data_IF_699812378142
#
_entry.id   IF_699812378142
#
_cell.length_a   1.000
_cell.length_b   1.000
_cell.length_c   1.000
_cell.angle_alpha   90.00
_cell.angle_beta   90.00
_cell.angle_gamma   90.00
#
_symmetry.space_group_name_H-M   'P 1'
#
loop_
_entity.id
_entity.type
_entity.pdbx_description
1 polymer ?
#
# COMPACT_ATOMS: atom_id res chain seq x y z
N UNK A 1 28.50 23.57 58.05
CA UNK A 1 28.44 23.90 57.03
C UNK A 1 28.34 22.57 55.76
N UNK A 2 29.22 21.55 55.67
CA UNK A 2 29.72 20.35 54.84
C UNK A 2 28.16 19.50 55.02
N UNK A 3 27.98 18.88 56.61
CA UNK A 3 26.71 18.31 56.68
C UNK A 3 25.58 19.19 55.79
N UNK A 4 25.47 20.29 55.86
CA UNK A 4 24.01 21.05 55.46
C UNK A 4 24.03 20.71 53.49
N UNK A 5 25.41 20.64 52.68
CA UNK A 5 25.50 21.08 51.21
C UNK A 5 25.68 19.57 51.06
N UNK A 6 25.52 18.24 51.98
CA UNK A 6 25.75 17.26 52.09
C UNK A 6 23.96 16.78 52.23
N UNK A 7 23.27 17.25 52.56
CA UNK A 7 22.03 17.00 53.06
C UNK A 7 21.23 17.98 51.51
N UNK A 8 21.83 18.61 51.42
CA UNK A 8 21.19 19.23 50.08
C UNK A 8 21.40 18.97 48.86
N UNK A 9 22.68 18.19 48.72
CA UNK A 9 23.00 17.31 47.25
C UNK A 9 22.31 15.69 47.32
N UNK A 10 21.80 15.64 48.41
CA UNK A 10 20.72 14.19 48.59
C UNK A 10 19.47 14.48 47.99
N UNK A 11 19.15 15.36 48.69
CA UNK A 11 17.33 16.12 48.12
C UNK A 11 17.69 16.18 46.86
N UNK A 12 18.55 17.22 46.43
CA UNK A 12 18.49 17.21 44.80
C UNK A 12 18.77 16.07 43.98
N UNK A 13 18.88 14.46 44.11
CA UNK A 13 19.34 13.23 43.45
C UNK A 13 18.13 12.49 43.55
N UNK A 14 17.01 13.29 44.56
CA UNK A 14 15.63 12.36 45.19
C UNK A 14 14.63 12.90 44.07
N UNK A 15 14.75 14.40 43.61
CA UNK A 15 13.92 15.19 42.75
C UNK A 15 13.81 14.60 41.03
N UNK A 16 15.38 14.27 40.55
CA UNK A 16 15.46 13.90 39.33
C UNK A 16 14.95 12.56 38.67
N UNK A 17 13.97 11.58 40.08
CA UNK A 17 13.86 10.48 39.53
C UNK A 17 12.86 9.87 39.64
N UNK A 18 11.56 11.45 39.50
CA UNK A 18 10.17 11.18 39.02
C UNK A 18 10.12 11.79 37.79
N UNK A 19 10.95 11.89 36.99
CA UNK A 19 9.96 12.12 35.61
C UNK A 19 9.59 11.03 35.01
N UNK A 20 8.17 10.98 35.15
CA UNK A 20 6.95 10.13 34.32
C UNK A 20 7.90 9.50 32.80
N UNK A 21 8.27 8.29 32.61
CA UNK A 21 8.37 7.77 31.56
C UNK A 21 7.50 7.89 30.53
N UNK A 22 7.36 9.03 29.30
CA UNK A 22 6.36 9.51 28.78
C UNK A 22 6.56 8.30 28.26
N UNK A 23 5.04 7.03 28.49
CA UNK A 23 4.71 6.20 27.70
C UNK A 23 4.75 6.03 25.68
N UNK A 24 5.90 5.29 25.78
CA UNK A 24 5.37 5.55 24.18
C UNK A 24 4.17 5.42 23.28
N UNK A 25 3.41 6.33 22.40
CA UNK A 25 2.33 6.03 21.52
C UNK A 25 2.58 4.94 21.05
N UNK A 26 3.71 3.87 21.03
CA UNK A 26 3.80 2.45 20.52
C UNK A 26 3.21 1.56 21.33
N UNK A 27 3.09 2.26 22.95
CA UNK A 27 2.86 0.74 24.06
C UNK A 27 0.82 1.05 24.23
N UNK A 28 0.20 2.18 23.25
CA UNK A 28 -1.39 2.56 23.12
C UNK A 28 -1.72 0.90 22.44
N UNK A 29 -2.65 0.10 22.73
CA UNK A 29 -3.44 -0.77 21.85
C UNK A 29 -3.57 -0.37 20.48
N UNK A 30 -3.27 -0.86 19.77
CA UNK A 30 -4.01 -0.69 18.66
C UNK A 30 -5.32 -0.28 18.12
N UNK A 31 -6.14 -0.98 18.82
CA UNK A 31 -7.66 -0.47 18.55
C UNK A 31 -8.26 0.86 19.45
N UNK A 32 -7.14 1.09 20.62
CA UNK A 32 -7.37 2.39 21.56
C UNK A 32 -6.41 3.44 20.56
N UNK A 33 -5.28 3.42 19.83
CA UNK A 33 -5.16 4.05 18.80
C UNK A 33 -5.87 4.96 18.17
N UNK A 34 -6.40 3.75 17.22
CA UNK A 34 -6.97 4.10 16.29
C UNK A 34 -8.08 4.67 16.55
N UNK A 35 -9.33 3.95 18.00
CA UNK A 35 -10.63 4.80 17.90
C UNK A 35 -10.39 6.06 18.46
N UNK A 36 -9.28 6.65 19.08
CA UNK A 36 -9.15 8.21 19.67
C UNK A 36 -7.77 8.99 18.36
N UNK A 37 -7.69 8.15 17.60
CA UNK A 37 -6.54 8.95 16.29
C UNK A 37 -6.67 10.33 16.29
N UNK A 38 -8.15 10.78 15.93
CA UNK A 38 -8.38 12.19 15.56
C UNK A 38 -8.24 12.95 17.38
N UNK A 39 -8.63 12.86 18.02
CA UNK A 39 -8.77 13.36 19.42
C UNK A 39 -7.03 13.42 19.44
N UNK A 40 -6.36 12.07 19.55
CA UNK A 40 -4.82 12.27 19.45
C UNK A 40 -3.90 13.11 18.59
N UNK A 41 -4.37 13.11 17.54
CA UNK A 41 -4.01 14.05 16.68
C UNK A 41 -3.83 15.47 17.18
N UNK A 42 -5.47 15.98 17.47
CA UNK A 42 -5.62 17.35 17.60
C UNK A 42 -4.76 17.54 19.05
N UNK A 43 -4.79 17.12 19.85
CA UNK A 43 -3.89 17.06 21.38
C UNK A 43 -2.45 17.04 20.47
N UNK A 44 -2.06 16.28 20.12
CA UNK A 44 -0.40 16.17 20.04
C UNK A 44 -0.04 16.64 18.28
N UNK A 45 -0.49 17.41 18.03
CA UNK A 45 -0.38 18.05 16.37
C UNK A 45 1.02 17.64 15.79
N UNK A 46 2.01 18.34 16.46
CA UNK A 46 3.78 18.08 16.75
C UNK A 46 4.47 16.69 16.90
N UNK A 47 3.90 15.97 16.87
CA UNK A 47 4.15 14.42 17.60
C UNK A 47 4.09 13.56 16.11
N UNK A 48 5.45 14.00 15.41
CA UNK A 48 5.38 12.77 14.15
C UNK A 48 5.20 11.19 14.40
N UNK A 49 5.77 10.99 15.56
CA UNK A 49 6.01 9.17 16.07
C UNK A 49 4.32 8.79 16.56
N UNK A 50 3.49 9.61 17.04
CA UNK A 50 2.02 9.40 17.19
C UNK A 50 1.06 9.46 15.55
N UNK A 51 1.58 10.28 14.67
CA UNK A 51 1.20 10.20 13.39
C UNK A 51 1.50 8.85 12.74
N UNK A 52 2.97 9.05 13.25
CA UNK A 52 3.13 7.56 11.86
C UNK A 52 2.69 6.37 12.76
N UNK A 53 2.91 6.22 14.32
CA UNK A 53 2.49 5.03 14.90
C UNK A 53 0.85 4.85 14.40
N UNK A 54 -0.25 5.91 14.37
CA UNK A 54 -1.57 6.01 13.58
C UNK A 54 -1.47 5.49 12.00
N UNK A 55 -0.74 5.90 11.04
CA UNK A 55 -0.88 5.09 10.03
C UNK A 55 -0.21 4.12 9.91
N UNK A 56 1.03 3.66 10.68
CA UNK A 56 0.99 2.33 10.62
C UNK A 56 0.13 1.61 10.79
N UNK A 57 -0.76 1.27 12.04
CA UNK A 57 -1.86 0.80 13.00
C UNK A 57 -3.04 0.48 11.75
N UNK A 58 -3.37 1.91 10.81
CA UNK A 58 -4.03 1.83 9.84
C UNK A 58 -3.88 0.58 8.48
N UNK A 59 -2.69 0.99 7.88
CA UNK A 59 -1.86 0.27 6.80
C UNK A 59 -1.76 -1.03 7.59
N UNK A 60 -1.29 -1.40 8.73
CA UNK A 60 -1.75 -3.01 8.71
C UNK A 60 -3.17 -3.41 8.98
N UNK A 61 -3.85 -2.95 9.40
CA UNK A 61 -5.47 -3.26 9.64
C UNK A 61 -5.96 -3.02 7.87
N UNK A 62 -5.95 -2.45 7.85
CA UNK A 62 -6.09 -2.41 5.92
C UNK A 62 -5.66 -3.72 5.08
N UNK A 63 -4.43 -3.78 5.44
CA UNK A 63 -3.81 -5.14 4.71
C UNK A 63 -4.53 -6.35 5.21
N UNK A 64 -4.67 -6.97 6.42
CA UNK A 64 -4.67 -7.69 7.16
C UNK A 64 -6.33 -8.06 7.11
N UNK A 65 -7.53 -7.02 6.71
CA UNK A 65 -8.53 -7.70 6.65
C UNK A 65 -9.06 -6.89 5.30
N UNK A 66 -8.51 -6.94 4.70
CA UNK A 66 -8.95 -5.82 3.72
C UNK A 66 -9.99 -5.17 3.44
N UNK A 67 -8.79 -3.95 4.45
CA UNK A 67 -10.16 -2.67 4.97
C UNK A 67 -9.95 -1.93 4.15
N UNK A 68 -10.51 -1.52 2.74
CA UNK A 68 -9.86 -0.50 1.98
C UNK A 68 -10.22 1.49 2.66
N UNK A 69 -11.33 1.04 3.22
CA UNK A 69 -11.32 2.23 4.23
C UNK A 69 -10.47 2.91 4.71
N UNK A 70 -9.42 2.02 5.57
CA UNK A 70 -8.19 2.36 6.62
C UNK A 70 -7.63 2.98 5.69
N UNK A 71 -7.18 2.82 3.67
CA UNK A 71 -6.23 3.81 3.00
C UNK A 71 -7.15 4.83 2.71
N UNK A 72 -8.45 5.03 2.91
CA UNK A 72 -8.63 6.38 2.40
C UNK A 72 -8.20 7.61 4.16
N UNK A 73 -8.96 6.18 5.18
CA UNK A 73 -8.60 7.57 6.68
C UNK A 73 -6.58 7.68 6.92
N UNK A 74 -5.95 7.08 6.19
CA UNK A 74 -4.97 7.46 5.66
C UNK A 74 -4.51 8.59 5.31
N UNK A 75 -5.12 8.63 4.35
CA UNK A 75 -4.95 9.62 2.96
C UNK A 75 -5.23 11.25 3.95
N UNK A 76 -6.73 11.32 4.62
CA UNK A 76 -6.80 12.35 5.74
C UNK A 76 -5.78 12.67 6.30
N UNK A 77 -4.89 11.97 7.11
CA UNK A 77 -3.86 12.55 7.63
C UNK A 77 -2.47 12.61 6.78
N UNK A 78 -2.18 11.88 5.88
CA UNK A 78 -1.19 12.05 5.37
C UNK A 78 -1.86 11.94 3.41
N UNK A 79 -2.00 12.85 2.75
CA UNK A 79 -2.97 12.86 1.54
C UNK A 79 -1.46 12.41 0.37
N UNK A 80 -0.61 12.76 0.67
CA UNK A 80 0.44 11.86 -0.12
C UNK A 80 1.40 10.75 0.47
N UNK A 81 0.50 9.89 1.26
CA UNK A 81 0.91 8.29 1.42
C UNK A 81 1.14 7.29 0.58
N UNK A 82 1.93 6.68 -0.11
CA UNK A 82 2.29 6.29 -1.18
C UNK A 82 1.61 4.75 -1.65
N UNK A 83 1.87 4.46 0.20
CA UNK A 83 1.17 2.86 0.07
C UNK A 83 -0.41 2.77 0.34
N UNK A 84 -0.95 3.64 0.51
CA UNK A 84 -2.44 4.06 0.75
C UNK A 84 -2.74 4.41 -0.90
N UNK A 85 -1.94 5.37 -1.13
CA UNK A 85 -2.48 5.75 -2.66
C UNK A 85 -2.76 4.77 -3.73
N UNK A 86 -1.70 4.04 -3.71
CA UNK A 86 -1.03 2.64 -4.37
C UNK A 86 -2.40 1.62 -4.42
N UNK A 87 -2.75 1.15 -2.94
CA UNK A 87 -3.21 0.08 -2.80
C UNK A 87 -5.22 0.61 -3.34
N UNK A 88 -5.11 2.04 -2.87
CA UNK A 88 -6.80 2.21 -3.52
C UNK A 88 -6.60 2.32 -5.33
N UNK A 89 -5.42 3.15 -5.60
CA UNK A 89 -5.68 2.76 -7.30
C UNK A 89 -5.58 1.51 -7.56
N UNK A 90 -5.21 0.16 -7.08
CA UNK A 90 -5.26 -0.77 -7.39
C UNK A 90 -6.50 -1.82 -7.11
N UNK A 91 -7.09 -1.33 -6.14
CA UNK A 91 -8.37 -1.45 -6.02
C UNK A 91 -9.57 -0.82 -6.84
N UNK A 92 -9.46 0.33 -7.05
CA UNK A 92 -10.35 1.10 -7.86
C UNK A 92 -10.47 0.66 -9.68
N UNK A 93 -9.04 0.20 -9.78
CA UNK A 93 -8.65 -1.17 -11.23
C UNK A 93 -8.96 -1.78 -11.35
N UNK A 94 -9.23 -2.78 -10.23
CA UNK A 94 -9.69 -3.97 -10.17
C UNK A 94 -11.43 -3.62 -10.36
N UNK A 95 -12.21 -3.05 -9.85
CA UNK A 95 -13.60 -2.72 -9.72
C UNK A 95 -13.93 -1.78 -11.20
N UNK A 96 -12.68 -1.40 -11.63
CA UNK A 96 -13.05 -0.87 -13.09
C UNK A 96 -12.78 -2.61 -13.89
N UNK A 97 -12.01 -3.59 -13.38
CA UNK A 97 -12.16 -4.69 -14.89
C UNK A 97 -12.92 -5.19 -14.48
N UNK A 98 -13.67 -5.95 -13.52
CA UNK A 98 -14.76 -6.28 -13.17
C UNK A 98 -15.97 -5.85 -14.20
N UNK A 99 -15.82 -4.65 -14.47
CA UNK A 99 -17.24 -4.24 -15.71
C UNK A 99 -16.79 -4.97 -17.07
N UNK A 100 -17.69 -5.75 -17.67
CA UNK A 100 -17.80 -5.98 -19.16
C UNK A 100 -17.40 -5.02 -20.03
N UNK A 101 -17.57 -3.89 -20.37
CA UNK A 101 -17.64 -3.40 -21.31
C UNK A 101 -16.00 -2.52 -21.84
N UNK A 102 -15.77 -2.62 -22.91
CA UNK A 102 -14.53 -1.86 -23.27
C UNK A 102 -13.66 -0.36 -22.73
N UNK A 103 -14.79 0.51 -22.23
CA UNK A 103 -14.74 1.76 -21.16
C UNK A 103 -14.53 1.40 -20.13
N UNK A 104 -14.45 0.61 -19.52
CA UNK A 104 -14.26 -0.34 -18.08
C UNK A 104 -13.17 -0.68 -17.99
N UNK A 105 -12.36 -1.02 -18.86
CA UNK A 105 -10.78 -2.20 -18.98
C UNK A 105 -10.29 -0.69 -19.52
N UNK A 106 -10.80 0.38 -20.24
CA UNK A 106 -9.81 1.29 -20.66
C UNK A 106 -9.18 2.43 -18.61
N UNK A 107 -10.30 2.47 -18.11
CA UNK A 107 -10.32 3.02 -17.23
C UNK A 107 -9.40 1.90 -15.55
N UNK A 108 -9.79 0.61 -16.03
CA UNK A 108 -8.82 -0.20 -15.12
C UNK A 108 -7.29 -0.16 -15.53
N UNK A 109 -6.83 0.51 -16.83
CA UNK A 109 -5.47 0.52 -17.22
C UNK A 109 -4.86 2.03 -16.91
N UNK A 110 -6.04 2.49 -16.91
CA UNK A 110 -5.89 4.01 -16.30
C UNK A 110 -4.93 3.90 -14.64
N UNK A 111 -5.80 3.20 -13.85
CA UNK A 111 -5.75 3.41 -13.02
C UNK A 111 -4.74 2.57 -11.87
N UNK A 112 -4.41 1.13 -13.11
CA UNK A 112 -3.06 0.43 -12.48
C UNK A 112 -1.91 1.10 -12.91
N UNK A 113 -1.91 1.49 -14.45
CA UNK A 113 -0.79 3.01 -14.73
C UNK A 113 -0.84 3.63 -13.72
N UNK A 114 -1.69 4.63 -12.97
CA UNK A 114 -1.06 5.17 -11.94
C UNK A 114 -0.71 4.27 -10.78
N UNK A 115 -0.96 3.63 -10.36
CA UNK A 115 -0.61 2.57 -9.07
C UNK A 115 0.70 2.32 -9.26
N UNK A 116 1.03 1.71 -10.75
CA UNK A 116 2.91 1.84 -11.11
C UNK A 116 3.92 3.04 -11.02
N UNK A 117 2.77 4.25 -11.35
CA UNK A 117 3.30 5.37 -11.12
C UNK A 117 3.89 5.88 -9.51
N UNK A 118 2.96 5.56 -8.60
CA UNK A 118 3.25 5.55 -7.34
C UNK A 118 4.48 4.84 -6.94
N UNK A 119 4.39 3.20 -7.02
CA UNK A 119 5.70 2.37 -6.92
C UNK A 119 5.53 1.45 -7.93
N UNK A 120 7.05 1.73 -8.31
CA UNK A 120 7.52 1.38 -9.99
C UNK A 120 8.29 0.26 -9.73
N UNK A 121 8.64 -0.38 -8.16
CA UNK A 121 9.36 -1.46 -8.21
C UNK A 121 8.47 -2.71 -8.06
N UNK A 122 6.83 -2.57 -8.19
CA UNK A 122 6.00 -3.48 -8.13
C UNK A 122 5.62 -4.05 -9.42
N UNK A 123 5.56 -5.05 -9.62
CA UNK A 123 5.13 -6.00 -11.22
C UNK A 123 3.65 -6.39 -11.03
N UNK A 124 2.82 -6.24 -9.96
CA UNK A 124 1.53 -6.52 -9.51
C UNK A 124 0.83 -6.10 -10.60
N UNK A 125 0.32 -4.34 -10.79
CA UNK A 125 0.21 -3.20 -11.79
C UNK A 125 0.47 -3.60 -12.84
N UNK A 126 1.30 -4.00 -13.57
CA UNK A 126 1.44 -4.33 -14.94
C UNK A 126 1.15 -5.86 -15.12
N UNK A 127 0.70 -6.78 -14.37
CA UNK A 127 0.05 -7.92 -14.14
C UNK A 127 -1.53 -7.69 -14.77
N UNK A 128 -2.16 -6.71 -14.18
CA UNK A 128 -3.56 -6.21 -14.31
C UNK A 128 -3.80 -5.40 -15.27
N UNK A 129 -2.82 -4.78 -15.72
CA UNK A 129 -2.47 -3.77 -17.29
C UNK A 129 -2.95 -5.03 -18.17
N UNK A 130 -1.92 -6.08 -18.60
CA UNK A 130 -1.99 -7.27 -19.13
C UNK A 130 -3.35 -7.81 -19.04
N UNK A 131 -3.90 -8.06 -18.51
CA UNK A 131 -5.19 -8.43 -18.02
C UNK A 131 -6.46 -7.77 -18.64
N UNK A 132 -6.28 -6.55 -18.00
CA UNK A 132 -7.40 -5.51 -18.67
C UNK A 132 -6.90 -5.29 -20.69
N UNK A 133 -5.99 -5.39 -20.97
CA UNK A 133 -5.71 -5.35 -22.52
C UNK A 133 -6.43 -7.06 -23.17
N UNK A 134 -6.20 -8.01 -22.50
CA UNK A 134 -6.83 -9.15 -22.79
C UNK A 134 -8.00 -9.16 -22.40
N UNK A 135 -9.53 -8.46 -22.02
CA UNK A 135 -10.47 -7.98 -22.22
C UNK A 135 -10.94 -7.46 -22.31
N UNK A 136 -10.03 -6.34 -23.35
CA UNK A 136 -10.38 -4.81 -23.72
C UNK A 136 -10.51 -5.44 -25.23
N UNK A 137 -9.70 -6.80 -25.60
CA UNK A 137 -9.69 -6.79 -27.16
C UNK A 137 -8.75 -7.99 -27.08
N UNK A 138 -9.44 -9.03 -27.29
CA UNK A 138 -8.62 -10.71 -27.15
C UNK A 138 -8.12 -10.86 -28.29
N UNK A 139 -7.89 -10.10 -29.52
CA UNK A 139 -6.87 -10.23 -30.81
C UNK A 139 -5.60 -9.09 -30.37
N UNK A 140 -5.85 -8.18 -29.39
CA UNK A 140 -4.30 -7.16 -29.12
C UNK A 140 -3.59 -8.37 -28.13
N UNK A 141 -2.63 -8.81 -28.93
CA UNK A 141 -1.56 -9.61 -28.20
C UNK A 141 -0.22 -8.95 -27.52
N UNK A 142 0.16 -7.97 -28.62
CA UNK A 142 1.39 -6.96 -28.30
C UNK A 142 0.93 -6.72 -26.99
N UNK A 143 0.28 -5.73 -26.67
CA UNK A 143 -0.10 -4.96 -25.36
C UNK A 143 -0.22 -5.41 -23.76
N UNK A 144 -0.80 -6.56 -24.29
CA UNK A 144 -0.83 -7.95 -23.33
C UNK A 144 0.12 -8.43 -22.98
N UNK A 145 1.23 -8.60 -23.88
CA UNK A 145 2.48 -9.71 -23.67
C UNK A 145 3.64 -8.77 -22.96
N UNK A 146 3.57 -6.74 -23.72
CA UNK A 146 4.37 -6.21 -23.59
C UNK A 146 4.48 -5.86 -21.63
N UNK A 147 2.73 -5.93 -21.46
CA UNK A 147 2.76 -5.54 -19.57
C UNK A 147 3.16 -7.05 -18.87
N UNK A 148 2.53 -8.30 -19.53
CA UNK A 148 3.18 -9.60 -18.71
C UNK A 148 4.90 -9.32 -18.45
N UNK A 149 5.37 -8.80 -20.03
CA UNK A 149 6.71 -8.91 -19.74
C UNK A 149 7.20 -7.53 -19.00
N UNK A 150 6.76 -6.93 -18.79
CA UNK A 150 7.12 -5.83 -17.67
C UNK A 150 7.03 -5.90 -16.50
N UNK A 151 5.66 -6.46 -16.16
CA UNK A 151 5.35 -7.32 -14.91
C UNK A 151 6.39 -8.21 -14.11
N UNK A 152 6.94 -9.46 -15.40
CA UNK A 152 8.15 -10.17 -14.43
C UNK A 152 9.51 -9.75 -14.76
N UNK A 153 9.79 -8.38 -14.59
CA UNK A 153 10.90 -7.53 -14.70
C UNK A 153 11.08 -7.03 -13.28
N UNK A 154 9.50 -7.18 -12.36
CA UNK A 154 9.54 -6.26 -11.26
C UNK A 154 9.45 -7.29 -10.24
N UNK A 155 9.46 -6.64 -9.56
CA UNK A 155 8.94 -7.81 -7.72
C UNK A 155 7.53 -7.89 -7.88
N UNK A 156 7.69 -9.46 -7.62
CA UNK A 156 6.26 -10.52 -7.45
C UNK A 156 6.60 -11.59 -6.84
N UNK A 157 5.62 -11.86 -5.80
CA UNK A 157 5.07 -13.03 -5.06
C UNK A 157 5.35 -14.01 -5.91
N UNK A 158 6.26 -15.21 -5.15
CA UNK A 158 6.29 -16.41 -6.06
C UNK A 158 5.17 -17.04 -7.00
N UNK A 159 4.05 -17.17 -5.68
CA UNK A 159 2.84 -17.32 -6.71
C UNK A 159 2.11 -16.42 -7.52
N UNK A 160 2.64 -14.92 -7.84
CA UNK A 160 1.67 -14.74 -8.85
C UNK A 160 2.60 -14.26 -9.82
N UNK A 161 4.17 -14.68 -9.48
CA UNK A 161 5.12 -14.68 -10.75
C UNK A 161 4.67 -15.84 -11.81
N UNK A 162 4.70 -17.24 -11.09
CA UNK A 162 3.96 -18.30 -11.39
C UNK A 162 2.79 -18.28 -12.22
N UNK A 163 2.29 -17.46 -11.75
CA UNK A 163 0.80 -17.12 -12.71
C UNK A 163 0.74 -16.61 -13.73
N UNK A 164 1.94 -15.42 -13.85
CA UNK A 164 1.93 -14.41 -14.96
C UNK A 164 2.69 -15.12 -15.96
N UNK A 165 3.45 -16.69 -16.11
CA UNK A 165 4.60 -17.15 -16.66
C UNK A 165 3.78 -17.82 -17.37
N UNK A 166 2.37 -18.89 -16.72
CA UNK A 166 1.53 -19.58 -17.29
C UNK A 166 0.39 -18.92 -18.00
N UNK A 167 0.12 -17.75 -17.72
CA UNK A 167 -0.80 -16.73 -18.81
C UNK A 167 -0.11 -15.98 -19.92
N UNK A 168 1.34 -15.85 -19.58
CA UNK A 168 1.88 -15.08 -20.55
C UNK A 168 2.25 -16.31 -21.73
N UNK A 169 2.44 -17.33 -21.43
CA UNK A 169 2.90 -18.96 -21.93
C UNK A 169 1.48 -18.63 -23.14
N UNK A 170 0.07 -19.00 -22.18
CA UNK A 170 -0.93 -19.58 -22.92
C UNK A 170 -1.33 -18.45 -24.07
N UNK A 171 -0.71 -17.12 -23.56
CA UNK A 171 -0.82 -16.07 -24.82
C UNK A 171 -0.70 -15.82 -25.81
N UNK A 172 0.66 -16.45 -25.75
CA UNK A 172 1.86 -16.88 -26.69
C UNK A 172 1.26 -17.41 -27.84
N UNK A 173 1.13 -18.97 -27.06
CA UNK A 173 0.34 -20.43 -27.80
C UNK A 173 -0.76 -19.74 -29.00
N UNK A 174 -1.78 -18.79 -28.55
CA UNK A 174 -3.22 -18.25 -28.87
C UNK A 174 -2.42 -17.48 -30.16
N UNK A 175 -1.51 -16.33 -29.73
CA UNK A 175 -1.39 -15.71 -30.74
C UNK A 175 -0.53 -16.54 -31.80
N UNK A 176 0.19 -17.83 -31.92
CA UNK A 176 0.65 -18.23 -32.94
C UNK A 176 -0.61 -19.08 -33.62
N UNK A 177 -1.52 -19.80 -32.69
CA UNK A 177 -2.65 -20.24 -33.55
C UNK A 177 -3.44 -19.39 -34.46
N UNK A 178 -3.56 -17.78 -34.16
CA UNK A 178 -4.30 -17.08 -34.87
C UNK A 178 -3.12 -16.72 -35.78
N UNK A 179 -2.11 -16.34 -36.01
CA UNK A 179 -0.66 -16.15 -36.57
C UNK A 179 -0.94 -17.33 -37.99
N UNK A 180 -0.73 -18.30 -37.59
CA UNK A 180 -0.80 -19.33 -38.41
C UNK A 180 -2.20 -19.97 -39.16
N UNK A 181 -3.38 -19.40 -38.50
CA UNK A 181 -4.96 -19.72 -39.52
C UNK A 181 -4.76 -18.64 -40.16
N UNK A 182 -4.52 -17.26 -40.25
CA UNK A 182 -4.16 -16.43 -41.11
C UNK A 182 -2.91 -16.41 -42.16
N UNK A 183 -2.30 -17.69 -42.41
CA UNK A 183 -1.05 -17.89 -43.29
C UNK A 183 -1.71 -18.73 -44.89
#
# INVERSE_FOLDING_TARGET
>A
MKKLIYYLLIIGFLILSCAPSTKSFDELPPQILLAKSDSLIKVYPDKPELVNAIVNARLHLAEKNNDFSQYHEVLKIEPNNPMAQYYILMNTGKQYHEKEYKNGQWKAIQSFSKASAIIDSLGEPHFWIAKAYEKKDEMDFELALEAYDKSLKLYLPKKLRNKILVRREALLKRKKTYEDFWK
#
